data_IF_949943299711
#
_entry.id   IF_949943299711
#
_cell.length_a   1.000
_cell.length_b   1.000
_cell.length_c   1.000
_cell.angle_alpha   90.00
_cell.angle_beta   90.00
_cell.angle_gamma   90.00
#
_symmetry.space_group_name_H-M   'P 1'
#
loop_
_entity.id
_entity.type
_entity.pdbx_description
1 polymer ?
#
# COMPACT_ATOMS: atom_id res chain seq x y z
N UNK A 1 -36.02 27.38 14.82
CA UNK A 1 -34.64 26.98 14.74
C UNK A 1 -34.40 25.76 13.62
N UNK A 2 -34.27 26.33 12.98
CA UNK A 2 -34.14 24.79 11.09
C UNK A 2 -32.92 24.98 11.37
N UNK A 3 -32.50 23.89 12.25
CA UNK A 3 -30.96 23.12 11.79
C UNK A 3 -30.89 22.85 10.36
N UNK A 4 -29.96 23.60 9.58
CA UNK A 4 -29.84 23.46 7.95
C UNK A 4 -28.93 22.17 7.94
N UNK A 5 -29.80 20.96 7.35
CA UNK A 5 -28.64 19.87 7.10
C UNK A 5 -28.26 20.45 6.01
N UNK A 6 -26.51 20.59 6.35
CA UNK A 6 -25.20 21.05 5.15
C UNK A 6 -25.45 19.94 4.78
N UNK A 7 -26.10 19.35 4.01
CA UNK A 7 -25.04 17.96 3.39
C UNK A 7 -24.22 18.39 2.50
N UNK A 8 -22.97 17.75 2.89
CA UNK A 8 -22.07 17.73 2.32
C UNK A 8 -22.03 16.70 0.93
N UNK A 9 -21.67 18.11 -0.44
CA UNK A 9 -21.96 17.73 -1.61
C UNK A 9 -21.07 16.74 -1.49
N UNK A 10 -21.54 15.23 -1.82
CA UNK A 10 -20.42 14.19 -1.99
C UNK A 10 -19.87 14.12 -3.60
N UNK A 11 -18.66 14.55 -3.46
CA UNK A 11 -17.92 14.85 -5.17
C UNK A 11 -17.91 13.46 -5.79
N UNK A 12 -18.86 13.23 -6.72
CA UNK A 12 -18.62 11.83 -7.68
C UNK A 12 -19.06 10.53 -7.26
N UNK A 13 -20.33 10.47 -6.39
CA UNK A 13 -20.65 9.39 -5.56
C UNK A 13 -21.26 8.59 -6.16
N UNK A 14 -21.57 8.71 -7.53
CA UNK A 14 -22.44 7.56 -8.41
C UNK A 14 -21.01 6.77 -9.00
N UNK A 15 -20.08 7.89 -9.22
CA UNK A 15 -18.78 6.79 -9.91
C UNK A 15 -18.31 5.87 -8.69
N UNK A 16 -18.12 6.29 -7.64
CA UNK A 16 -17.68 5.98 -6.49
C UNK A 16 -17.91 4.46 -6.30
N UNK A 17 -19.77 4.21 -6.49
CA UNK A 17 -20.05 2.91 -6.71
C UNK A 17 -19.73 2.08 -7.32
N UNK A 18 -19.55 3.14 -8.94
CA UNK A 18 -19.53 2.43 -10.15
C UNK A 18 -18.26 1.78 -9.63
N UNK A 19 -16.94 2.26 -9.25
CA UNK A 19 -15.55 1.52 -8.41
C UNK A 19 -15.33 0.91 -8.02
N UNK A 20 -16.27 0.56 -6.55
CA UNK A 20 -16.51 0.00 -5.94
C UNK A 20 -17.20 -1.57 -6.42
N UNK A 21 -18.38 -1.36 -7.91
CA UNK A 21 -19.15 -2.53 -8.22
C UNK A 21 -18.03 -3.14 -9.56
N UNK A 22 -16.90 -2.59 -9.79
CA UNK A 22 -16.05 -3.44 -10.69
C UNK A 22 -15.38 -4.31 -10.56
N UNK A 23 -16.31 -5.19 -10.09
CA UNK A 23 -15.72 -6.86 -10.65
C UNK A 23 -14.84 -7.29 -11.63
N UNK A 24 -15.31 -6.13 -12.89
CA UNK A 24 -14.98 -6.94 -13.59
C UNK A 24 -13.60 -6.18 -14.69
N UNK A 25 -13.33 -5.15 -13.50
CA UNK A 25 -11.69 -5.16 -14.44
C UNK A 25 -11.51 -4.04 -15.13
N UNK A 26 -12.73 -2.81 -15.28
CA UNK A 26 -12.93 -2.13 -16.31
C UNK A 26 -11.84 -0.95 -15.58
N UNK A 27 -11.02 -0.34 -16.76
CA UNK A 27 -10.12 0.86 -16.25
C UNK A 27 -10.69 1.56 -15.59
N UNK A 28 -9.89 2.55 -15.08
CA UNK A 28 -10.36 3.45 -14.30
C UNK A 28 -9.79 5.08 -14.43
N UNK A 29 -10.31 5.55 -14.87
CA UNK A 29 -9.59 7.67 -15.80
C UNK A 29 -9.86 8.37 -14.68
N UNK A 30 -8.93 9.12 -13.79
CA UNK A 30 -9.12 9.93 -13.35
C UNK A 30 -8.80 11.50 -14.28
N UNK A 31 -9.49 12.38 -15.12
CA UNK A 31 -8.97 13.17 -15.65
C UNK A 31 -9.77 14.92 -15.26
N UNK A 32 -8.75 15.53 -16.45
CA UNK A 32 -8.55 17.02 -16.09
C UNK A 32 -8.17 17.64 -15.21
N UNK A 33 -7.17 16.60 -14.58
CA UNK A 33 -6.70 16.74 -13.16
C UNK A 33 -4.74 17.65 -13.36
N UNK A 34 -4.44 18.34 -12.45
CA UNK A 34 -3.06 18.30 -12.37
C UNK A 34 -2.44 17.32 -11.56
N UNK A 35 -1.12 16.82 -12.16
CA UNK A 35 -0.90 15.83 -12.28
C UNK A 35 0.45 16.03 -11.80
N UNK A 36 1.12 15.70 -10.28
CA UNK A 36 2.45 15.64 -9.93
C UNK A 36 3.19 14.76 -10.14
N UNK A 37 3.64 13.94 -11.34
CA UNK A 37 4.21 12.76 -11.36
C UNK A 37 5.20 12.06 -10.49
N UNK A 38 5.80 13.05 -10.01
CA UNK A 38 7.43 12.90 -9.23
C UNK A 38 8.30 11.78 -10.17
N UNK A 39 8.13 11.64 -11.49
CA UNK A 39 9.02 11.23 -12.28
C UNK A 39 9.70 12.23 -13.60
N UNK A 40 11.20 12.64 -13.23
CA UNK A 40 11.75 13.37 -13.75
C UNK A 40 11.70 13.87 -15.37
N UNK A 41 11.50 12.78 -15.92
CA UNK A 41 11.04 12.82 -17.47
C UNK A 41 9.61 13.06 -18.17
N UNK A 42 9.13 13.04 -17.10
CA UNK A 42 7.22 13.30 -17.57
C UNK A 42 6.96 14.32 -16.90
N UNK A 43 7.55 14.43 -15.32
CA UNK A 43 7.29 15.99 -14.89
C UNK A 43 5.67 16.17 -14.65
N UNK A 44 5.77 17.46 -14.29
CA UNK A 44 3.77 18.10 -13.66
C UNK A 44 3.23 18.32 -14.63
N UNK A 45 2.53 18.29 -15.00
CA UNK A 45 0.97 18.41 -16.32
C UNK A 45 -0.03 18.73 -15.70
N UNK A 46 -0.94 19.69 -16.37
CA UNK A 46 -1.94 20.30 -16.34
C UNK A 46 -3.36 19.72 -17.20
N UNK A 47 -4.25 19.76 -16.97
CA UNK A 47 -5.50 19.15 -17.89
C UNK A 47 -5.21 17.59 -17.96
N UNK A 48 -4.49 16.81 -17.53
CA UNK A 48 -3.94 15.53 -17.76
C UNK A 48 -4.85 14.35 -16.95
N UNK A 49 -4.82 13.05 -17.31
CA UNK A 49 -5.69 12.39 -17.24
C UNK A 49 -4.45 11.33 -16.48
N UNK A 50 -4.78 10.40 -15.42
CA UNK A 50 -4.65 9.21 -14.98
C UNK A 50 -5.06 8.30 -15.28
N UNK A 51 -4.65 6.91 -15.50
CA UNK A 51 -5.63 5.62 -16.23
C UNK A 51 -4.51 4.78 -15.22
N UNK A 52 -5.77 3.60 -14.81
CA UNK A 52 -4.77 2.46 -14.15
C UNK A 52 -6.35 1.33 -14.08
N UNK A 53 -5.65 0.38 -14.29
CA UNK A 53 -6.44 -1.01 -14.48
C UNK A 53 -5.88 -2.02 -13.02
N UNK A 54 -6.97 -2.53 -12.10
CA UNK A 54 -6.92 -2.30 -11.08
C UNK A 54 -5.73 -2.17 -10.56
N UNK A 55 -4.52 -2.36 -9.70
CA UNK A 55 -3.48 -2.30 -9.05
C UNK A 55 -2.35 -2.02 -9.82
N UNK A 56 -2.45 -1.34 -11.37
CA UNK A 56 -1.53 -0.58 -12.42
C UNK A 56 -1.71 0.01 -12.70
N UNK A 57 -0.95 1.37 -12.83
CA UNK A 57 -0.83 2.23 -13.76
C UNK A 57 -0.71 1.82 -15.15
N UNK A 58 -1.31 2.43 -15.98
CA UNK A 58 -1.30 2.03 -17.42
C UNK A 58 -1.22 3.28 -18.43
N UNK A 59 -1.61 3.95 -17.75
CA UNK A 59 -1.37 5.64 -18.70
C UNK A 59 -1.42 6.97 -17.66
N UNK A 60 -0.35 8.23 -18.28
CA UNK A 60 -0.81 9.02 -17.58
C UNK A 60 -0.66 10.24 -18.66
N UNK A 61 -0.85 11.42 -19.08
CA UNK A 61 -1.10 12.34 -19.95
C UNK A 61 -2.31 12.78 -20.30
N UNK A 62 -1.95 13.70 -20.97
CA UNK A 62 -3.39 14.68 -21.72
C UNK A 62 -4.18 13.34 -22.73
N UNK A 63 -5.19 13.62 -23.22
CA UNK A 63 -6.07 13.05 -23.97
C UNK A 63 -6.24 12.04 -24.17
N UNK A 64 -6.17 11.28 -22.71
CA UNK A 64 -6.44 9.66 -22.64
C UNK A 64 -7.75 9.08 -22.85
N UNK A 65 -9.00 10.22 -22.11
CA UNK A 65 -9.94 9.93 -22.11
C UNK A 65 -10.60 9.44 -23.61
N UNK A 66 -9.80 10.09 -24.74
CA UNK A 66 -10.31 9.45 -26.28
C UNK A 66 -10.08 8.10 -26.32
N UNK A 67 -8.93 7.75 -25.89
CA UNK A 67 -8.70 6.34 -25.96
C UNK A 67 -9.38 5.15 -25.13
N UNK A 68 -9.28 6.00 -23.54
CA UNK A 68 -9.87 4.96 -22.09
C UNK A 68 -12.10 4.82 -22.63
N UNK A 69 -12.25 5.68 -23.54
CA UNK A 69 -13.73 5.43 -24.04
C UNK A 69 -14.00 4.13 -24.57
N UNK A 70 -13.19 3.74 -25.39
CA UNK A 70 -13.28 2.81 -26.54
C UNK A 70 -13.59 1.12 -25.32
N UNK A 71 -12.61 1.32 -24.37
CA UNK A 71 -12.25 0.52 -23.20
C UNK A 71 -13.48 0.56 -22.03
N UNK A 72 -14.25 1.25 -21.99
CA UNK A 72 -15.81 1.48 -21.19
C UNK A 72 -15.07 2.01 -19.77
N UNK A 73 -14.06 2.70 -19.92
CA UNK A 73 -13.53 3.23 -19.01
C UNK A 73 -14.29 3.73 -17.41
N UNK A 74 -14.26 3.68 -16.65
CA UNK A 74 -14.88 4.05 -15.41
C UNK A 74 -14.31 5.98 -15.12
N UNK A 75 -15.01 6.96 -15.37
CA UNK A 75 -14.01 8.22 -15.61
C UNK A 75 -14.61 9.38 -14.19
N UNK A 76 -13.94 9.85 -13.86
CA UNK A 76 -13.87 10.62 -12.60
C UNK A 76 -13.07 12.26 -13.40
N UNK A 77 -14.13 13.06 -13.16
CA UNK A 77 -13.69 14.47 -13.29
C UNK A 77 -12.62 15.22 -12.63
N UNK A 78 -11.88 15.44 -12.48
CA UNK A 78 -11.00 16.39 -11.01
C UNK A 78 -10.74 17.33 -11.78
N UNK A 79 -11.79 18.02 -12.56
CA UNK A 79 -11.53 19.40 -12.87
C UNK A 79 -11.43 20.13 -11.31
N UNK A 80 -10.31 21.57 -11.49
CA UNK A 80 -9.63 22.16 -9.92
C UNK A 80 -9.10 21.17 -8.95
N UNK A 81 -9.10 20.04 -9.70
CA UNK A 81 -7.84 19.14 -8.93
C UNK A 81 -6.86 18.96 -8.99
N UNK A 82 -6.16 18.40 -8.14
CA UNK A 82 -4.65 17.91 -8.24
C UNK A 82 -4.33 16.31 -8.06
N UNK A 83 -3.92 16.27 -8.73
CA UNK A 83 -3.61 14.17 -8.58
C UNK A 83 -2.05 14.37 -7.92
N UNK A 84 -1.40 13.86 -6.67
CA UNK A 84 -0.29 13.83 -6.71
C UNK A 84 -0.47 12.54 -5.96
N UNK A 85 0.95 11.56 -5.87
CA UNK A 85 1.28 10.61 -5.09
C UNK A 85 1.11 10.64 -3.60
N UNK A 86 0.25 9.55 -2.86
CA UNK A 86 -0.08 9.55 -1.14
C UNK A 86 1.19 9.18 -0.54
N UNK A 87 2.35 8.62 -1.23
CA UNK A 87 3.96 8.13 -1.05
C UNK A 87 4.92 8.77 -1.54
N UNK A 88 5.50 9.29 -0.68
CA UNK A 88 6.71 9.92 -1.30
C UNK A 88 8.35 9.81 -1.40
N UNK A 89 8.43 9.28 -2.22
CA UNK A 89 10.28 8.90 -2.35
C UNK A 89 10.94 9.97 -1.99
N UNK A 90 11.33 9.86 -0.91
CA UNK A 90 12.42 11.03 -0.65
C UNK A 90 14.00 11.04 -0.82
N UNK A 91 14.11 9.55 -0.90
CA UNK A 91 15.73 8.78 -1.69
C UNK A 91 15.83 9.52 -2.53
N UNK A 92 14.86 9.29 -3.80
CA UNK A 92 15.16 9.89 -4.85
C UNK A 92 15.03 11.51 -4.80
N UNK A 93 14.10 12.13 -4.31
CA UNK A 93 13.85 13.45 -4.10
C UNK A 93 16.14 14.02 -3.59
N UNK A 94 16.60 13.26 -2.40
CA UNK A 94 18.19 13.37 -2.41
C UNK A 94 19.22 13.03 -3.38
N UNK A 95 18.67 12.51 -4.54
CA UNK A 95 19.42 11.80 -5.61
C UNK A 95 19.85 10.45 -5.02
N UNK A 96 19.75 9.93 -3.67
CA UNK A 96 19.94 8.63 -3.71
C UNK A 96 19.52 7.27 -4.66
N UNK A 97 18.94 7.49 -6.26
CA UNK A 97 18.75 6.73 -6.85
C UNK A 97 19.15 6.87 -8.23
N UNK A 98 19.75 6.27 -8.92
CA UNK A 98 20.73 6.86 -10.02
C UNK A 98 20.23 6.99 -10.80
N UNK A 99 18.91 6.01 -10.98
CA UNK A 99 18.37 5.02 -12.74
C UNK A 99 16.52 5.70 -12.01
N UNK A 100 16.34 6.87 -12.93
CA UNK A 100 14.73 6.95 -12.62
C UNK A 100 13.54 5.77 -12.72
N UNK A 101 14.25 4.57 -13.69
CA UNK A 101 13.30 3.23 -13.13
C UNK A 101 13.31 2.60 -11.51
N UNK A 102 14.00 3.03 -10.52
CA UNK A 102 14.49 2.59 -8.92
C UNK A 102 13.17 3.92 -8.38
N UNK A 103 12.71 5.13 -8.91
CA UNK A 103 11.87 5.81 -8.21
C UNK A 103 11.01 4.99 -7.51
N UNK A 104 10.49 5.40 -6.41
CA UNK A 104 9.04 4.33 -5.75
C UNK A 104 7.60 5.69 -5.83
N UNK A 105 6.53 4.95 -6.07
CA UNK A 105 5.72 5.39 -6.05
C UNK A 105 5.07 6.68 -6.76
N UNK A 106 6.06 6.64 -8.30
CA UNK A 106 5.77 7.66 -8.80
C UNK A 106 4.50 7.66 -9.67
N UNK A 107 3.74 8.77 -10.41
CA UNK A 107 2.81 8.60 -11.05
C UNK A 107 2.77 8.08 -12.52
N UNK A 108 3.37 7.22 -13.23
CA UNK A 108 3.73 6.91 -14.31
C UNK A 108 3.41 5.18 -14.49
N UNK A 109 3.45 4.96 -15.54
CA UNK A 109 2.74 3.34 -16.57
C UNK A 109 4.06 2.47 -15.39
N UNK A 110 3.40 1.56 -15.09
CA UNK A 110 4.12 0.20 -14.71
C UNK A 110 4.04 0.32 -12.93
N UNK A 111 3.36 1.41 -12.64
CA UNK A 111 3.69 1.98 -11.26
C UNK A 111 2.03 1.76 -10.15
N UNK A 112 2.40 0.83 -8.97
CA UNK A 112 1.08 1.43 -8.43
C UNK A 112 0.27 2.85 -8.30
N UNK A 113 -1.03 2.32 -8.25
CA UNK A 113 -1.91 3.70 -8.45
C UNK A 113 -2.12 4.17 -6.96
N UNK A 114 -1.03 4.87 -6.06
CA UNK A 114 -1.01 5.00 -4.64
C UNK A 114 -1.09 6.47 -4.87
N UNK A 115 -2.27 7.23 -5.11
CA UNK A 115 -2.39 8.97 -4.77
C UNK A 115 -3.76 9.69 -4.13
N UNK A 116 -3.41 10.85 -3.57
CA UNK A 116 -4.40 11.65 -3.36
C UNK A 116 -4.74 12.58 -4.88
N UNK A 117 -6.29 12.62 -4.61
CA UNK A 117 -7.21 13.77 -5.36
C UNK A 117 -7.19 14.63 -4.32
N UNK A 118 -6.61 16.39 -4.30
CA UNK A 118 -6.90 17.77 -3.48
C UNK A 118 -7.34 18.69 -4.47
N UNK A 119 -8.35 19.57 -4.02
CA UNK A 119 -7.97 20.59 -4.42
C UNK A 119 -6.98 21.23 -4.97
N UNK A 120 -6.68 22.18 -5.82
CA UNK A 120 -5.59 23.05 -6.59
C UNK A 120 -4.90 23.58 -5.43
N UNK A 121 -5.86 24.45 -5.08
CA UNK A 121 -5.28 25.58 -4.27
C UNK A 121 -4.62 24.81 -2.66
N UNK A 122 -4.63 23.66 -2.45
CA UNK A 122 -4.09 23.03 -1.32
C UNK A 122 -3.05 21.88 -1.48
N UNK A 123 -2.68 22.18 -2.66
CA UNK A 123 -1.77 20.94 -3.31
C UNK A 123 -0.67 21.85 -4.23
N UNK A 124 -0.10 22.55 -3.81
CA UNK A 124 0.82 23.26 -4.69
C UNK A 124 1.82 22.37 -4.85
N UNK A 125 1.94 21.50 -4.46
CA UNK A 125 3.03 20.02 -4.20
C UNK A 125 2.73 19.30 -4.02
N UNK A 126 3.64 17.95 -3.76
CA UNK A 126 3.50 17.02 -3.19
C UNK A 126 3.29 16.58 -1.74
N UNK A 127 4.03 17.46 -1.27
CA UNK A 127 4.48 18.00 0.22
C UNK A 127 2.92 18.38 0.99
N UNK A 128 2.54 19.29 0.63
CA UNK A 128 1.64 19.90 0.56
C UNK A 128 -0.08 19.33 0.43
N UNK A 129 0.21 18.70 -0.92
CA UNK A 129 -1.30 17.43 -1.17
C UNK A 129 -0.93 16.39 0.25
N UNK A 130 0.15 15.83 1.01
CA UNK A 130 0.17 14.65 1.74
C UNK A 130 -0.32 15.54 2.98
N UNK A 131 0.12 16.64 3.91
CA UNK A 131 -0.38 17.63 4.68
C UNK A 131 -1.89 17.84 4.39
N UNK A 132 -2.01 18.01 3.57
CA UNK A 132 -3.83 18.24 3.45
C UNK A 132 -4.57 16.71 3.84
N UNK A 133 -4.14 16.16 3.74
CA UNK A 133 -4.40 14.72 3.99
C UNK A 133 -4.33 14.46 5.29
N UNK A 134 -3.27 14.81 5.77
CA UNK A 134 -2.91 14.74 7.40
C UNK A 134 -3.57 15.58 8.13
N UNK A 135 -3.74 16.92 8.20
CA UNK A 135 -4.20 18.15 8.72
C UNK A 135 -5.78 18.61 8.73
N UNK A 136 -6.02 18.13 7.09
CA UNK A 136 -7.50 18.34 7.16
C UNK A 136 -8.13 17.59 5.70
N UNK A 137 -8.15 15.93 6.18
CA UNK A 137 -8.96 15.19 5.72
C UNK A 137 -10.18 15.17 4.93
N UNK A 138 -10.92 16.07 6.16
CA UNK A 138 -12.15 16.55 5.27
C UNK A 138 -12.06 17.43 3.84
N UNK A 139 -10.92 17.82 3.27
CA UNK A 139 -10.92 18.34 2.06
C UNK A 139 -10.24 17.71 1.12
N UNK A 140 -9.51 16.40 1.26
CA UNK A 140 -9.12 15.25 0.13
C UNK A 140 -10.34 14.81 -0.51
N UNK A 141 -10.42 14.68 -1.61
CA UNK A 141 -11.36 14.15 -2.54
C UNK A 141 -11.74 12.78 -2.68
N UNK A 142 -10.42 12.57 -2.64
CA UNK A 142 -10.21 10.57 -2.93
C UNK A 142 -8.86 10.59 -2.29
N UNK A 143 -8.57 9.44 -1.55
CA UNK A 143 -7.27 8.66 -1.37
C UNK A 143 -7.26 7.28 -2.07
N UNK A 144 -6.79 6.96 -2.85
CA UNK A 144 -7.01 5.69 -3.68
C UNK A 144 -5.14 4.87 -3.20
N UNK A 145 -5.42 3.79 -3.23
CA UNK A 145 -4.41 2.70 -2.79
C UNK A 145 -4.17 1.00 -3.35
N UNK A 146 -3.46 1.05 -4.26
CA UNK A 146 -3.23 0.00 -5.15
C UNK A 146 -4.58 -0.17 -5.98
N UNK A 147 -5.33 1.03 -6.33
CA UNK A 147 -5.86 1.25 -7.42
C UNK A 147 -7.82 1.22 -6.41
N UNK A 148 -7.86 0.90 -5.19
CA UNK A 148 -8.92 1.23 -4.34
C UNK A 148 -9.31 2.37 -3.80
N UNK A 149 -10.25 2.67 -3.72
CA UNK A 149 -10.56 4.00 -3.11
C UNK A 149 -10.36 3.44 -1.67
N UNK A 150 -10.20 4.70 -0.97
CA UNK A 150 -9.77 4.38 0.85
C UNK A 150 -10.43 5.56 1.61
N UNK A 151 -10.50 6.85 0.69
CA UNK A 151 -11.35 7.70 1.39
C UNK A 151 -11.59 8.26 -0.34
N UNK A 152 -12.89 9.13 0.40
CA UNK A 152 -13.74 9.81 -0.94
C UNK A 152 -14.58 10.26 -0.05
N UNK A 153 -14.46 12.16 -0.63
CA UNK A 153 -14.85 13.13 -0.17
C UNK A 153 -14.36 13.17 1.32
N UNK A 154 -13.23 13.32 1.89
CA UNK A 154 -13.12 13.24 3.03
C UNK A 154 -13.70 12.25 4.32
N UNK A 155 -14.22 11.21 3.49
CA UNK A 155 -15.24 9.98 4.35
C UNK A 155 -14.26 8.64 4.33
N UNK A 156 -14.32 8.04 5.27
CA UNK A 156 -14.00 6.50 4.84
C UNK A 156 -15.04 5.49 3.85
N UNK A 157 -14.08 5.18 3.14
CA UNK A 157 -14.77 4.25 1.59
C UNK A 157 -15.86 3.02 2.86
N UNK A 158 -16.55 2.68 2.48
CA UNK A 158 -17.23 1.46 2.91
C UNK A 158 -16.19 0.08 2.26
N UNK A 159 -15.97 -0.77 3.45
CA UNK A 159 -15.41 -2.32 2.86
C UNK A 159 -13.72 -2.18 2.65
N UNK A 160 -13.55 -0.69 2.86
CA UNK A 160 -11.90 -0.57 2.74
C UNK A 160 -11.26 -1.45 3.95
N UNK A 161 -10.19 -2.18 3.73
CA UNK A 161 -9.19 -2.39 4.72
C UNK A 161 -9.13 -1.48 6.20
N UNK A 162 -9.37 -2.03 7.34
CA UNK A 162 -8.92 -1.62 8.81
C UNK A 162 -7.57 -1.44 8.79
N UNK A 163 -6.97 -0.58 9.31
CA UNK A 163 -5.45 0.01 9.79
C UNK A 163 -5.43 -0.86 10.63
N UNK A 164 -4.01 -1.55 10.71
CA UNK A 164 -3.75 -2.40 11.94
C UNK A 164 -3.64 -1.74 13.29
N UNK A 165 -4.27 -2.04 14.25
CA UNK A 165 -3.98 -1.29 15.69
C UNK A 165 -2.48 -1.52 15.54
N UNK A 166 -1.86 -0.10 16.75
CA UNK A 166 -0.94 -0.13 16.88
C UNK A 166 -0.82 -0.80 18.92
N UNK A 167 0.28 -1.82 18.79
CA UNK A 167 0.39 -2.74 19.85
C UNK A 167 0.91 -4.42 19.18
N UNK A 168 1.46 -4.90 20.28
CA UNK A 168 1.78 -6.37 20.15
C UNK A 168 0.30 -7.34 20.48
N UNK A 169 0.19 -7.49 19.59
CA UNK A 169 -0.87 -8.90 19.47
C UNK A 169 -0.66 -9.89 19.87
N UNK A 170 -1.79 -10.51 20.88
CA UNK A 170 -1.94 -11.43 22.06
C UNK A 170 -1.10 -12.21 20.72
N UNK A 171 -0.06 -13.83 21.01
CA UNK A 171 0.00 -14.93 20.77
C UNK A 171 -1.26 -15.75 20.18
N UNK A 172 -1.37 -15.87 18.72
CA UNK A 172 -2.07 -17.13 18.52
C UNK A 172 -2.17 -18.30 18.96
N UNK A 173 -3.30 -18.77 18.86
CA UNK A 173 -3.19 -20.68 18.99
C UNK A 173 -2.67 -21.36 17.87
N UNK A 174 -1.58 -21.72 17.29
CA UNK A 174 -1.22 -22.26 16.33
C UNK A 174 -1.09 -23.92 16.60
N UNK A 175 -2.03 -24.28 17.38
CA UNK A 175 -2.39 -25.85 17.03
C UNK A 175 -2.58 -26.15 16.10
N UNK A 176 -1.81 -27.11 15.39
CA UNK A 176 -2.45 -27.82 14.32
C UNK A 176 -1.60 -27.15 12.61
N UNK A 177 -1.55 -26.06 12.77
CA UNK A 177 -0.49 -25.22 12.36
C UNK A 177 0.40 -26.26 11.19
N UNK A 178 0.32 -26.28 9.88
CA UNK A 178 1.42 -26.94 9.40
C UNK A 178 2.88 -26.17 9.68
N UNK A 179 2.90 -24.98 9.89
CA UNK A 179 4.16 -24.35 9.88
C UNK A 179 4.44 -24.27 11.14
N UNK A 180 4.45 -24.97 12.34
CA UNK A 180 4.52 -25.61 13.80
C UNK A 180 5.77 -26.87 13.60
N UNK A 181 7.08 -26.57 14.40
CA UNK A 181 7.84 -27.18 14.24
C UNK A 181 9.27 -27.15 14.32
N UNK A 182 10.35 -28.11 13.90
CA UNK A 182 11.53 -27.50 13.60
C UNK A 182 12.27 -26.87 12.37
N UNK A 183 12.34 -25.75 11.86
CA UNK A 183 12.78 -25.01 10.70
C UNK A 183 14.58 -25.42 10.78
N UNK A 184 14.76 -26.41 9.53
CA UNK A 184 16.35 -27.00 9.60
C UNK A 184 16.82 -26.22 8.22
N UNK A 185 18.11 -25.09 8.12
CA UNK A 185 18.76 -24.60 7.46
C UNK A 185 19.59 -25.56 6.70
N UNK A 186 19.85 -25.56 4.94
CA UNK A 186 20.30 -27.07 4.43
C UNK A 186 21.84 -27.15 5.35
N UNK A 187 22.52 -26.31 5.84
CA UNK A 187 23.51 -26.72 6.14
C UNK A 187 23.52 -27.36 8.05
N UNK A 188 22.81 -27.92 8.41
CA UNK A 188 22.00 -28.00 9.81
C UNK A 188 22.64 -27.40 10.77
N UNK A 189 23.12 -26.00 10.59
CA UNK A 189 23.64 -24.72 11.27
C UNK A 189 22.32 -24.16 12.08
N UNK A 190 21.93 -23.59 11.65
CA UNK A 190 20.19 -23.27 12.08
C UNK A 190 18.83 -24.00 12.33
N UNK A 191 19.02 -24.19 13.37
CA UNK A 191 17.51 -24.86 13.91
C UNK A 191 16.93 -23.77 14.63
N UNK A 192 15.59 -23.91 14.40
CA UNK A 192 14.31 -22.86 15.10
C UNK A 192 13.26 -23.68 14.83
N UNK A 193 13.10 -23.54 16.14
CA UNK A 193 11.73 -24.19 16.55
C UNK A 193 10.52 -23.57 16.85
N UNK A 194 9.32 -23.82 16.39
CA UNK A 194 8.12 -22.71 16.29
C UNK A 194 7.02 -23.53 16.95
N UNK A 195 6.78 -23.42 18.33
CA UNK A 195 5.50 -24.07 18.98
C UNK A 195 4.42 -23.55 18.72
N UNK A 196 3.57 -24.09 18.84
CA UNK A 196 1.96 -23.89 19.02
C UNK A 196 1.17 -22.54 19.83
N UNK A 197 2.20 -22.69 20.74
CA UNK A 197 1.51 -20.99 21.87
C UNK A 197 2.02 -20.07 21.57
N UNK A 198 3.01 -19.75 20.11
CA UNK A 198 3.44 -18.87 19.68
C UNK A 198 4.85 -18.36 20.03
N UNK A 199 5.52 -19.48 20.79
CA UNK A 199 7.34 -19.31 20.94
C UNK A 199 8.11 -19.46 20.39
N UNK A 200 9.42 -18.63 19.98
CA UNK A 200 10.49 -19.88 19.48
C UNK A 200 11.46 -20.08 19.94
N UNK A 201 12.34 -21.02 19.05
CA UNK A 201 13.69 -21.39 19.91
C UNK A 201 14.77 -21.53 19.19
N UNK A 202 15.67 -20.36 19.06
CA UNK A 202 16.90 -20.58 17.78
C UNK A 202 17.91 -21.44 18.32
N UNK A 203 18.31 -22.27 18.06
CA UNK A 203 19.50 -22.81 18.19
C UNK A 203 20.56 -22.34 16.97
N UNK A 204 22.06 -22.36 17.20
CA UNK A 204 22.57 -21.87 15.93
C UNK A 204 23.77 -22.10 16.06
N UNK A 205 24.82 -22.87 15.63
CA UNK A 205 26.25 -23.57 15.12
C UNK A 205 26.41 -24.38 16.66
N UNK A 206 25.32 -25.18 17.18
CA UNK A 206 25.18 -26.09 18.53
C UNK A 206 25.68 -25.30 19.45
N UNK A 207 24.96 -23.87 19.57
CA UNK A 207 24.50 -23.02 20.91
C UNK A 207 22.88 -22.80 21.02
N UNK A 208 22.70 -23.64 21.85
CA UNK A 208 20.87 -23.84 22.20
C UNK A 208 20.36 -22.51 22.54
N UNK A 209 19.64 -22.10 22.48
CA UNK A 209 18.52 -20.92 23.00
C UNK A 209 19.45 -19.82 22.77
N UNK A 210 20.43 -19.69 21.39
CA UNK A 210 21.40 -18.66 20.93
C UNK A 210 20.09 -17.29 20.72
N UNK A 211 18.55 -17.83 20.57
CA UNK A 211 17.77 -16.34 20.31
C UNK A 211 16.33 -17.26 21.09
N UNK A 212 15.04 -16.73 21.29
CA UNK A 212 14.00 -16.91 21.76
C UNK A 212 13.18 -16.36 22.16
N UNK A 213 12.05 -16.16 21.62
CA UNK A 213 10.94 -14.48 21.73
C UNK A 213 9.59 -15.25 21.59
N UNK A 214 8.70 -14.12 21.17
CA UNK A 214 7.46 -14.88 20.17
C UNK A 214 7.19 -14.77 18.84
N UNK A 215 6.26 -15.41 18.46
CA UNK A 215 6.23 -15.19 16.65
C UNK A 215 4.96 -14.88 16.43
N UNK A 216 4.81 -14.02 15.49
CA UNK A 216 2.96 -13.81 14.87
C UNK A 216 3.26 -13.89 13.12
N UNK A 217 2.26 -15.13 12.78
CA UNK A 217 1.95 -15.52 11.33
C UNK A 217 1.27 -14.88 10.80
N UNK A 218 1.18 -13.86 9.59
CA UNK A 218 0.39 -13.15 8.85
C UNK A 218 0.71 -13.64 7.42
N UNK A 219 -0.20 -13.97 6.70
CA UNK A 219 -0.06 -14.28 5.16
C UNK A 219 1.09 -15.66 5.46
N UNK A 220 1.81 -15.34 4.53
CA UNK A 220 3.59 -15.65 3.96
C UNK A 220 4.61 -15.10 5.28
N UNK A 221 4.08 -14.11 5.79
CA UNK A 221 5.01 -13.27 6.21
C UNK A 221 4.93 -14.14 7.94
N UNK A 222 6.21 -14.04 8.66
CA UNK A 222 6.36 -14.44 10.39
C UNK A 222 7.63 -12.95 10.64
N UNK A 223 6.82 -12.35 11.75
CA UNK A 223 7.25 -12.06 12.39
C UNK A 223 7.84 -12.57 13.89
N UNK A 224 9.05 -12.00 14.42
CA UNK A 224 9.64 -12.34 15.39
C UNK A 224 10.21 -11.29 16.67
N UNK A 225 9.80 -11.56 18.08
CA UNK A 225 10.04 -10.64 19.25
C UNK A 225 10.78 -11.39 19.76
N UNK A 226 12.01 -11.20 20.20
CA UNK A 226 13.27 -11.63 20.95
C UNK A 226 12.64 -11.50 22.42
N UNK A 227 13.08 -11.86 23.11
CA UNK A 227 13.34 -11.50 24.73
C UNK A 227 14.08 -10.71 24.75
N UNK A 228 15.18 -10.10 24.36
CA UNK A 228 15.89 -9.00 24.30
C UNK A 228 15.60 -7.85 23.95
N UNK A 229 14.25 -8.09 23.04
CA UNK A 229 13.52 -7.31 22.27
C UNK A 229 13.41 -6.36 21.37
N UNK A 230 14.68 -7.18 20.59
CA UNK A 230 14.66 -6.62 18.70
C UNK A 230 13.79 -8.18 18.16
N UNK A 231 13.27 -7.38 17.10
CA UNK A 231 12.74 -7.48 15.61
C UNK A 231 13.44 -8.25 14.90
N UNK A 232 12.87 -9.60 14.28
CA UNK A 232 13.50 -10.07 13.21
C UNK A 232 11.94 -10.37 12.45
N UNK A 233 12.69 -11.15 11.42
CA UNK A 233 11.44 -11.48 10.03
C UNK A 233 11.63 -12.71 9.51
N UNK A 234 10.52 -13.48 9.14
CA UNK A 234 10.99 -14.52 7.62
C UNK A 234 9.35 -13.81 6.81
N UNK A 235 9.84 -14.31 5.75
CA UNK A 235 8.50 -15.37 4.80
C UNK A 235 8.68 -16.82 4.36
N UNK A 236 7.71 -16.86 4.63
CA UNK A 236 7.19 -18.59 3.73
C UNK A 236 7.08 -18.70 2.37
N UNK A 237 7.55 -19.58 1.73
CA UNK A 237 7.73 -19.88 0.41
C UNK A 237 7.55 -20.61 -0.12
N UNK A 238 6.75 -21.30 -0.02
CA UNK A 238 6.18 -22.64 -0.28
C UNK A 238 6.18 -23.49 1.11
N UNK A 239 7.24 -24.78 0.95
CA UNK A 239 7.71 -25.34 1.98
C UNK A 239 8.63 -24.95 2.65
N UNK A 240 9.40 -23.77 2.57
CA UNK A 240 10.48 -23.34 2.71
C UNK A 240 10.40 -21.79 3.65
N UNK A 241 11.23 -21.74 4.72
CA UNK A 241 10.88 -20.52 5.44
C UNK A 241 12.33 -19.64 5.15
N UNK A 242 12.08 -18.21 4.91
CA UNK A 242 13.40 -17.27 4.45
C UNK A 242 13.72 -16.53 5.36
N UNK A 243 15.12 -16.54 6.86
CA UNK A 243 14.66 -15.84 7.62
C UNK A 243 16.24 -15.30 7.59
N UNK A 244 16.55 -14.05 7.99
CA UNK A 244 17.82 -13.96 8.10
C UNK A 244 19.15 -13.92 7.16
N UNK A 245 18.84 -14.13 5.91
CA UNK A 245 19.14 -14.90 4.94
C UNK A 245 19.64 -16.84 4.60
N UNK A 246 18.89 -17.30 5.51
CA UNK A 246 19.07 -18.52 5.76
C UNK A 246 17.34 -19.23 5.10
N UNK A 247 17.50 -19.98 4.12
CA UNK A 247 16.66 -20.86 3.81
C UNK A 247 16.51 -22.26 4.52
N UNK A 248 15.02 -22.37 5.57
CA UNK A 248 14.81 -23.37 6.12
C UNK A 248 13.93 -24.12 5.59
N UNK A 249 13.98 -25.78 6.02
CA UNK A 249 12.63 -26.34 5.62
C UNK A 249 12.26 -27.32 6.33
N UNK A 250 11.24 -27.03 7.14
CA UNK A 250 10.41 -27.93 8.12
C UNK A 250 11.38 -29.78 8.69
N UNK A 251 11.69 -29.96 9.18
CA UNK A 251 12.32 -31.38 9.42
C UNK A 251 11.15 -32.23 9.74
#
# INVERSE_FOLDING_TARGET
MSITDTGTVRWNPEVLDEILSNDEGRPVLFTNARILTMDPLIGTMTGADLLFVGSLVVGVGPGIITAAGDDNAIVVDCTGSTVAPAVVDTVALAGGRGHRSEYVATLTPGNTPDFLVVPDELAADVPSAVATLMTRPEQVRALVAAGRPVLWSGADVPGRATAPEAGIPAAEDLTGSPRVGVWIDGHDFLHQELTPDGRYDETRGGRPHAYQGRYWIDGDRIDYLDDLGFWAYGEFQGDELHHAGYVMKLG
#
